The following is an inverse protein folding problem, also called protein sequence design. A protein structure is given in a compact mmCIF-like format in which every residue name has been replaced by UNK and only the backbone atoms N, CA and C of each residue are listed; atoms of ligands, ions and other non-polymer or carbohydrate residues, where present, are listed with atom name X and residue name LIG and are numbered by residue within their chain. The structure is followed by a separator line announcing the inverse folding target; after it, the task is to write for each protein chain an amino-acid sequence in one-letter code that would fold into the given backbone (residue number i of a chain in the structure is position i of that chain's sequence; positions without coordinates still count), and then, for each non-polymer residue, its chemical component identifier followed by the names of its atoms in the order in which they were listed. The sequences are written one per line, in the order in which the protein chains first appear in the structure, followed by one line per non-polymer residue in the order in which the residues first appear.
data_IF_066499799732
#
_entry.id   IF_066499799732
#
_cell.length_a   1.000
_cell.length_b   1.000
_cell.length_c   1.000
_cell.angle_alpha   90.00
_cell.angle_beta   90.00
_cell.angle_gamma   90.00
#
_symmetry.space_group_name_H-M   'P 1'
#
loop_
_entity.id
_entity.type
_entity.pdbx_description
1 polymer ?
#
# COMPACT_ATOMS: atom_id res chain seq x y z
N UNK A 1 -8.83 -8.62 -19.93
CA UNK A 1 -9.06 -7.85 -18.87
C UNK A 1 -8.51 -8.77 -17.45
N UNK A 2 -7.62 -8.80 -17.11
CA UNK A 2 -7.15 -9.06 -15.60
C UNK A 2 -7.80 -8.92 -14.95
N UNK A 3 -8.88 -9.60 -14.63
CA UNK A 3 -9.96 -9.86 -13.02
C UNK A 3 -8.71 -10.33 -11.98
N UNK A 4 -9.21 -10.15 -10.75
CA UNK A 4 -8.34 -10.46 -9.60
C UNK A 4 -6.77 -10.48 -9.30
N UNK A 5 -6.61 -8.62 -8.65
CA UNK A 5 -5.94 -8.47 -7.72
C UNK A 5 -6.16 -9.15 -6.55
N UNK A 6 -5.74 -9.97 -6.09
CA UNK A 6 -5.78 -10.47 -4.99
C UNK A 6 -5.87 -10.37 -3.91
N UNK A 7 -4.16 -9.41 -4.26
CA UNK A 7 -4.02 -8.68 -2.67
C UNK A 7 -3.39 -7.43 -2.97
N UNK A 8 -4.28 -6.65 -1.88
CA UNK A 8 -4.06 -5.12 -2.04
C UNK A 8 -3.09 -4.50 -1.04
N UNK A 9 -1.62 -4.48 -1.20
CA UNK A 9 -0.75 -4.09 -0.02
C UNK A 9 -0.32 -2.56 0.44
N UNK A 10 -1.10 -1.59 1.28
CA UNK A 10 -0.46 -0.94 1.99
C UNK A 10 0.95 -0.45 2.74
N UNK A 11 1.99 -0.17 2.30
CA UNK A 11 3.48 -0.32 3.02
C UNK A 11 3.41 1.10 3.63
N UNK A 12 3.49 1.48 4.99
CA UNK A 12 3.56 2.83 5.38
C UNK A 12 5.42 2.99 5.74
N UNK A 13 5.40 4.08 5.33
CA UNK A 13 6.99 4.43 5.81
C UNK A 13 7.14 5.60 6.28
N UNK A 14 8.37 5.81 6.97
CA UNK A 14 8.76 7.28 7.31
C UNK A 14 8.40 8.57 6.73
N UNK A 15 8.19 9.68 7.56
CA UNK A 15 8.48 11.15 6.84
C UNK A 15 9.90 11.28 6.07
N UNK A 16 9.57 11.84 5.06
CA UNK A 16 10.77 12.17 4.37
C UNK A 16 11.37 11.04 3.07
N UNK A 17 10.98 9.59 3.13
CA UNK A 17 11.00 8.42 2.25
C UNK A 17 10.55 8.41 1.28
N UNK A 18 11.29 8.79 -0.04
CA UNK A 18 10.54 8.75 -1.43
C UNK A 18 9.64 7.62 -1.79
N UNK A 19 8.43 7.82 -1.34
CA UNK A 19 7.35 7.02 -1.55
C UNK A 19 7.36 5.74 -3.43
N UNK A 20 7.75 7.16 -4.33
CA UNK A 20 7.32 5.96 -5.81
C UNK A 20 8.51 5.17 -5.93
N UNK A 21 9.71 5.90 -4.87
CA UNK A 21 11.04 4.94 -5.64
C UNK A 21 10.86 3.50 -4.56
N UNK A 22 10.77 3.60 -3.06
CA UNK A 22 10.16 2.68 -2.46
C UNK A 22 9.26 2.05 -2.84
N UNK A 23 8.07 2.03 -3.87
CA UNK A 23 6.95 1.45 -4.72
C UNK A 23 7.37 0.65 -5.64
N UNK A 24 8.45 1.61 -6.30
CA UNK A 24 9.21 0.65 -7.86
C UNK A 24 10.13 -0.32 -7.35
N UNK A 25 10.86 -0.43 -6.27
CA UNK A 25 11.86 -1.18 -5.71
C UNK A 25 10.94 -2.72 -5.23
N UNK A 26 10.11 -2.30 -3.93
CA UNK A 26 9.14 -3.39 -3.52
C UNK A 26 8.56 -4.27 -4.74
N UNK A 27 7.87 -3.64 -5.55
CA UNK A 27 7.45 -3.78 -6.70
C UNK A 27 7.85 -5.21 -7.46
N UNK A 28 9.11 -5.01 -7.49
CA UNK A 28 10.36 -5.60 -8.17
C UNK A 28 10.79 -6.94 -7.57
N UNK A 29 10.73 -6.54 -6.16
CA UNK A 29 11.02 -7.66 -5.70
C UNK A 29 9.52 -9.03 -4.99
N UNK A 30 8.33 -8.29 -5.29
CA UNK A 30 7.27 -8.93 -4.83
C UNK A 30 6.69 -9.66 -6.10
N UNK A 31 6.46 -8.65 -7.40
CA UNK A 31 6.21 -9.39 -8.48
C UNK A 31 6.74 -10.79 -8.76
N UNK A 32 8.20 -11.60 -8.44
CA UNK A 32 8.79 -12.46 -8.05
C UNK A 32 7.98 -13.65 -7.74
N UNK A 33 6.76 -13.42 -6.82
CA UNK A 33 6.15 -14.51 -6.18
C UNK A 33 4.58 -15.04 -6.97
N UNK A 34 4.86 -14.32 -7.89
CA UNK A 34 3.57 -15.25 -9.45
C UNK A 34 2.22 -14.80 -8.64
N UNK A 35 2.00 -13.96 -7.65
CA UNK A 35 0.60 -13.44 -7.37
C UNK A 35 0.36 -12.04 -7.85
N UNK A 36 -0.94 -11.68 -8.39
CA UNK A 36 -1.67 -10.56 -8.60
C UNK A 36 -1.66 -9.94 -7.35
N UNK A 37 -1.12 -8.41 -7.30
CA UNK A 37 -1.50 -7.63 -6.54
C UNK A 37 -0.97 -6.46 -6.90
N UNK A 38 -1.74 -5.15 -5.90
CA UNK A 38 -1.60 -3.93 -5.78
C UNK A 38 -1.24 -3.56 -5.07
N UNK A 39 0.19 -2.39 -5.30
CA UNK A 39 1.05 -1.93 -4.39
C UNK A 39 0.79 -0.16 -3.95
N UNK A 40 0.23 0.17 -2.68
CA UNK A 40 0.62 1.93 -2.20
C UNK A 40 1.16 2.16 -1.43
N UNK A 41 2.30 2.86 -1.30
CA UNK A 41 2.94 2.91 -0.21
C UNK A 41 2.70 4.52 0.03
N UNK A 42 2.63 4.52 1.73
CA UNK A 42 2.16 6.12 1.73
C UNK A 42 2.92 6.58 3.14
N UNK A 43 2.73 7.66 3.75
CA UNK A 43 3.89 7.71 4.92
C UNK A 43 2.34 8.19 6.51
N UNK A 44 2.90 7.64 7.41
CA UNK A 44 1.98 8.56 8.69
C UNK A 44 0.95 9.50 8.51
N UNK A 45 1.30 11.14 7.73
CA UNK A 45 1.25 12.18 7.61
C UNK A 45 -0.16 11.91 6.52
N UNK A 46 0.21 11.10 5.20
CA UNK A 46 -0.63 10.63 4.04
C UNK A 46 -1.77 9.92 5.03
N UNK A 47 -1.89 8.81 5.98
CA UNK A 47 -3.05 8.35 6.20
C UNK A 47 -3.75 9.40 7.15
N UNK A 48 -2.96 10.21 8.11
CA UNK A 48 -4.10 11.10 8.64
C UNK A 48 -4.46 12.13 7.66
N UNK A 49 -3.91 12.40 6.72
CA UNK A 49 -4.88 14.20 5.97
C UNK A 49 -5.43 13.41 5.30
N UNK A 50 -5.80 11.79 4.93
CA UNK A 50 -6.52 11.08 3.86
C UNK A 50 -7.61 10.50 4.77
N UNK A 51 -7.54 10.24 5.89
CA UNK A 51 -8.14 9.19 6.98
C UNK A 51 -9.64 9.58 6.26
N UNK A 52 -10.41 10.55 6.11
CA UNK A 52 -11.46 10.94 5.84
C UNK A 52 -11.96 10.64 4.06
N UNK A 53 -11.04 10.60 3.63
CA UNK A 53 -11.10 10.81 2.03
C UNK A 53 -11.88 9.56 1.57
N UNK A 54 -13.35 9.39 1.02
CA UNK A 54 -13.56 8.32 0.75
C UNK A 54 -13.32 7.68 -0.53
N UNK A 55 -12.66 8.46 -1.36
CA UNK A 55 -12.19 8.40 -2.51
C UNK A 55 -10.84 7.08 -2.50
N UNK A 56 -10.35 7.39 -1.60
CA UNK A 56 -8.74 6.35 -1.41
C UNK A 56 -8.89 4.99 -0.11
N UNK A 57 -8.45 4.19 -1.27
CA UNK A 57 -7.92 2.99 -0.46
C UNK A 57 -7.59 2.68 0.79
N UNK A 58 -7.05 4.01 1.46
CA UNK A 58 -6.69 4.13 2.89
C UNK A 58 -7.47 4.32 3.78
N UNK A 59 -8.72 4.38 3.72
CA UNK A 59 -10.22 3.86 4.49
C UNK A 59 -10.64 3.16 4.70
N UNK A 60 -10.64 1.95 3.48
CA UNK A 60 -10.70 0.70 3.83
C UNK A 60 -9.89 -0.32 4.01
N UNK A 61 -8.70 0.63 4.25
CA UNK A 61 -7.07 -0.69 4.43
C UNK A 61 -7.14 -0.43 6.24
N UNK A 62 -7.80 0.82 6.44
CA UNK A 62 -7.55 1.26 7.84
C UNK A 62 -8.66 0.64 8.71
N UNK A 63 -9.69 -0.05 7.86
CA UNK A 63 -11.09 -0.30 8.81
C UNK A 63 -11.02 -1.99 8.54
N UNK A 64 -10.69 -2.17 7.73
CA UNK A 64 -10.71 -4.09 7.24
C UNK A 64 -9.09 -4.83 6.82
N UNK A 65 -8.27 -3.65 6.83
CA UNK A 65 -7.29 -4.39 6.69
C UNK A 65 -6.36 -4.89 7.82
N UNK A 66 -5.25 -6.38 7.38
CA UNK A 66 -4.69 -6.75 8.54
C UNK A 66 -3.43 -5.98 8.21
N UNK A 67 -2.76 -5.92 9.68
CA UNK A 67 -1.44 -5.86 9.71
C UNK A 67 -0.59 -7.20 9.46
N UNK A 68 0.21 -6.93 8.16
CA UNK A 68 1.15 -8.49 7.90
C UNK A 68 2.44 -8.24 8.40
N UNK A 69 2.91 -7.42 9.01
CA UNK A 69 4.17 -7.07 9.17
C UNK A 69 4.34 -5.46 10.16
N UNK A 70 4.47 -5.18 11.14
CA UNK A 70 5.40 -4.37 11.45
C UNK A 70 6.79 -4.13 12.38
N UNK A 71 7.65 -2.98 12.41
CA UNK A 71 8.92 -2.95 13.30
C UNK A 71 8.66 -2.60 14.58
#
# INVERSE_FOLDING_TARGET
MGEHSDIDLLVVVPEGVHRRRTAQKLYREIIGLGVPFDLVVATPGDLIEHRDNRGLIYRTVLREGREVYAL
#
